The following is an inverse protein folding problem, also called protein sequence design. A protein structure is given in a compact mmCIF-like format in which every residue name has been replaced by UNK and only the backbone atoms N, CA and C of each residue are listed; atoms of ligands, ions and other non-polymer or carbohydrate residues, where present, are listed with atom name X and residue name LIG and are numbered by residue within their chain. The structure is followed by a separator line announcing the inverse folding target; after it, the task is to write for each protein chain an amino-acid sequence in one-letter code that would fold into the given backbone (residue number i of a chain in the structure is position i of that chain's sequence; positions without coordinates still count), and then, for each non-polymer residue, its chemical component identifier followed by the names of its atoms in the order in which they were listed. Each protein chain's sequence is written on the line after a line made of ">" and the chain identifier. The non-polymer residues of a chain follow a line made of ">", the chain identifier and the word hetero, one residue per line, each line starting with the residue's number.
data_IF_094240844274
#
_entry.id   IF_094240844274
#
_cell.length_a   1.000
_cell.length_b   1.000
_cell.length_c   1.000
_cell.angle_alpha   90.00
_cell.angle_beta   90.00
_cell.angle_gamma   90.00
#
_symmetry.space_group_name_H-M   'P 1'
#
loop_
_entity.id
_entity.type
_entity.pdbx_description
1 polymer ?
#
# COMPACT_ATOMS: atom_id res chain seq x y z
N UNK A 1 -22.81 -4.94 -15.93
CA UNK A 1 -23.94 -3.55 -15.21
C UNK A 1 -24.31 -4.34 -13.45
N UNK A 2 -24.78 -5.20 -13.25
CA UNK A 2 -24.95 -5.61 -12.11
C UNK A 2 -23.75 -5.61 -10.72
N UNK A 3 -22.70 -6.31 -11.74
CA UNK A 3 -21.51 -6.17 -10.54
C UNK A 3 -20.90 -5.07 -10.06
N UNK A 4 -21.04 -3.57 -11.17
CA UNK A 4 -20.76 -2.57 -10.47
C UNK A 4 -21.45 -1.96 -9.60
N UNK A 5 -22.99 -2.19 -9.83
CA UNK A 5 -24.25 -1.37 -8.63
C UNK A 5 -23.89 -2.45 -7.04
N UNK A 6 -23.21 -3.51 -6.91
CA UNK A 6 -23.48 -4.56 -5.88
C UNK A 6 -21.62 -3.91 -5.18
N UNK A 7 -21.14 -3.72 -6.29
CA UNK A 7 -19.40 -3.04 -5.11
C UNK A 7 -19.69 -1.81 -5.00
N UNK A 8 -21.13 -0.77 -5.65
CA UNK A 8 -21.26 0.14 -5.32
C UNK A 8 -22.30 0.64 -3.78
N UNK A 9 -23.14 -0.93 -3.59
CA UNK A 9 -24.13 -0.98 -2.38
C UNK A 9 -23.28 -1.27 -1.24
N UNK A 10 -21.98 -2.13 -1.65
CA UNK A 10 -20.88 -2.21 -0.20
C UNK A 10 -20.14 -0.83 0.12
N UNK A 11 -20.29 0.80 -0.68
CA UNK A 11 -19.63 1.37 -0.09
C UNK A 11 -20.46 2.39 0.37
N UNK A 12 -22.20 2.24 0.38
CA UNK A 12 -23.14 2.88 1.55
C UNK A 12 -22.84 2.12 3.14
N UNK A 13 -22.79 0.70 3.36
CA UNK A 13 -22.13 0.39 4.15
C UNK A 13 -21.10 -0.37 4.94
N UNK A 14 -20.17 1.10 4.62
CA UNK A 14 -18.79 1.26 5.51
C UNK A 14 -19.06 1.74 7.08
N UNK A 15 -19.19 -0.06 7.79
CA UNK A 15 -19.57 0.07 8.80
C UNK A 15 -18.43 0.43 9.67
N UNK A 16 -16.82 0.17 9.05
CA UNK A 16 -15.63 0.16 9.45
C UNK A 16 -14.85 1.76 9.50
N UNK A 17 -15.26 2.58 10.64
CA UNK A 17 -14.45 3.87 10.55
C UNK A 17 -13.16 3.74 11.60
N UNK A 18 -12.74 4.89 10.69
CA UNK A 18 -10.93 5.20 11.34
C UNK A 18 -11.13 5.76 13.16
N UNK A 19 -11.05 5.00 14.07
CA UNK A 19 -10.84 5.91 15.40
C UNK A 19 -10.15 6.86 15.25
N UNK A 20 -8.84 7.51 14.69
CA UNK A 20 -8.49 8.84 14.53
C UNK A 20 -8.70 9.88 14.61
N UNK A 21 -9.23 10.74 15.55
CA UNK A 21 -10.36 11.93 15.20
C UNK A 21 -10.35 12.69 14.08
N UNK A 22 -9.02 12.98 13.94
CA UNK A 22 -9.14 13.87 12.10
C UNK A 22 -9.60 13.14 11.19
N UNK A 23 -9.04 11.90 11.08
CA UNK A 23 -9.23 10.61 9.82
C UNK A 23 -10.94 9.91 9.53
N UNK A 24 -11.41 11.02 8.65
CA UNK A 24 -12.71 10.30 8.40
C UNK A 24 -13.02 9.35 7.24
N UNK A 25 -11.97 8.79 7.09
CA UNK A 25 -11.84 7.54 6.43
C UNK A 25 -12.82 6.34 7.34
N UNK A 26 -13.79 5.60 5.90
CA UNK A 26 -14.34 4.29 6.53
C UNK A 26 -14.17 3.34 5.46
N UNK A 27 -14.21 2.39 5.74
CA UNK A 27 -13.88 0.78 5.07
C UNK A 27 -14.73 0.04 4.95
N UNK A 28 -14.98 -0.75 3.97
CA UNK A 28 -15.70 -1.89 3.94
C UNK A 28 -15.27 -2.87 4.62
N UNK A 29 -14.56 -3.09 5.58
CA UNK A 29 -14.11 -4.34 5.51
C UNK A 29 -13.14 -3.99 7.08
N UNK A 30 -13.29 -4.77 8.37
CA UNK A 30 -12.40 -5.14 9.33
C UNK A 30 -10.43 -4.93 8.95
N UNK A 31 -9.90 -5.85 8.22
CA UNK A 31 -8.85 -6.11 7.72
C UNK A 31 -8.70 -4.17 6.73
N UNK A 32 -9.69 -3.96 5.97
CA UNK A 32 -8.72 -2.74 5.19
C UNK A 32 -9.04 -1.61 6.11
N UNK A 33 -9.27 -1.41 6.97
CA UNK A 33 -9.50 -1.07 8.04
C UNK A 33 -8.20 -0.96 9.24
N UNK A 34 -8.11 -1.95 9.72
CA UNK A 34 -6.83 -2.00 10.45
C UNK A 34 -5.69 -1.93 9.74
N UNK A 35 -5.20 -2.50 8.09
CA UNK A 35 -4.30 -2.41 6.77
C UNK A 35 -4.47 -0.44 7.23
N UNK A 36 -5.34 0.58 7.08
CA UNK A 36 -5.74 1.60 6.87
C UNK A 36 -5.15 2.43 8.01
N UNK A 37 -5.23 1.91 9.29
CA UNK A 37 -4.30 2.52 10.56
C UNK A 37 -3.30 2.51 10.23
N UNK A 38 -2.66 0.80 9.81
CA UNK A 38 -1.31 0.78 10.28
C UNK A 38 0.03 1.38 8.60
N UNK A 39 -1.30 1.72 8.02
CA UNK A 39 -0.19 2.81 6.37
C UNK A 39 -0.13 4.34 7.31
N UNK A 40 -1.70 4.60 7.65
CA UNK A 40 -1.73 6.10 7.99
C UNK A 40 -0.83 6.85 9.00
N UNK A 41 -1.20 5.70 10.12
CA UNK A 41 -1.53 6.67 11.46
C UNK A 41 -0.35 5.52 12.43
N UNK A 42 0.25 4.30 12.11
CA UNK A 42 1.13 3.69 12.70
C UNK A 42 1.88 3.19 12.06
N UNK A 43 2.52 3.76 10.80
CA UNK A 43 3.49 3.18 10.00
C UNK A 43 4.83 4.24 10.20
N UNK A 44 5.82 3.39 11.15
CA UNK A 44 6.88 3.75 11.78
C UNK A 44 8.06 3.82 10.41
N UNK A 45 8.33 4.91 10.15
CA UNK A 45 9.26 5.11 8.52
C UNK A 45 10.29 4.10 8.61
N UNK A 46 11.02 3.53 9.56
CA UNK A 46 12.20 2.25 10.14
C UNK A 46 11.19 1.41 9.62
N UNK A 47 9.84 0.98 9.72
CA UNK A 47 9.73 -0.32 8.67
C UNK A 47 9.20 -0.31 7.91
N UNK A 48 9.09 0.71 6.68
CA UNK A 48 9.05 0.89 5.31
C UNK A 48 10.35 0.04 4.60
N UNK A 49 10.10 -0.14 3.36
CA UNK A 49 11.12 -0.67 2.42
C UNK A 49 11.37 0.29 1.26
N UNK A 50 12.74 0.24 1.26
CA UNK A 50 13.20 1.70 0.07
C UNK A 50 14.06 0.95 -1.30
N UNK A 51 13.62 1.58 -2.26
CA UNK A 51 14.53 0.68 -3.64
C UNK A 51 15.80 1.44 -3.27
N UNK A 52 17.00 0.74 -3.33
CA UNK A 52 18.31 1.39 -3.22
C UNK A 52 19.43 1.66 -4.62
N UNK A 53 18.42 1.31 -5.30
CA UNK A 53 18.85 1.41 -6.85
C UNK A 53 18.95 2.98 -7.21
N UNK A 54 20.05 3.43 -7.40
CA UNK A 54 20.80 4.80 -7.69
C UNK A 54 19.97 5.44 -9.29
N UNK A 55 19.39 4.76 -10.03
CA UNK A 55 19.02 4.79 -11.16
C UNK A 55 17.21 4.75 -11.49
N UNK A 56 16.58 3.93 -10.39
CA UNK A 56 15.24 4.14 -9.66
C UNK A 56 14.58 5.03 -9.81
N UNK A 57 13.68 5.39 -10.49
CA UNK A 57 13.00 6.97 -10.76
C UNK A 57 12.41 6.53 -9.19
N UNK A 58 12.47 5.38 -8.09
CA UNK A 58 11.69 5.44 -6.83
C UNK A 58 12.72 5.65 -5.58
N UNK A 59 13.93 5.63 -5.95
CA UNK A 59 15.32 5.45 -5.42
C UNK A 59 15.20 6.12 -3.71
N UNK A 60 14.07 6.97 -3.61
CA UNK A 60 14.34 7.84 -2.19
C UNK A 60 12.82 7.23 -1.52
N UNK A 61 12.12 6.52 -2.67
CA UNK A 61 10.64 6.26 -2.09
C UNK A 61 10.69 4.97 -1.42
N UNK A 62 9.53 5.45 0.14
CA UNK A 62 9.69 4.57 0.95
C UNK A 62 7.96 4.00 0.60
N UNK A 63 8.35 2.61 0.37
CA UNK A 63 7.26 1.63 0.18
C UNK A 63 6.57 1.02 1.46
N UNK A 64 5.49 1.50 1.94
CA UNK A 64 4.80 1.00 2.88
C UNK A 64 4.50 -0.12 3.39
N UNK A 65 4.21 -1.59 2.47
CA UNK A 65 4.35 -2.77 2.45
C UNK A 65 5.14 -3.60 1.51
N UNK A 66 5.64 -4.87 2.19
CA UNK A 66 6.52 -5.57 1.28
C UNK A 66 6.29 -6.36 -0.12
N UNK A 67 4.62 -6.12 -0.30
CA UNK A 67 4.00 -6.66 -1.65
C UNK A 67 4.30 -5.42 -2.49
N UNK A 68 3.88 -4.18 -2.31
CA UNK A 68 4.02 -3.20 -2.96
C UNK A 68 5.32 -3.33 -3.61
N UNK A 69 6.54 -3.00 -2.44
CA UNK A 69 7.82 -3.11 -2.96
C UNK A 69 8.45 -4.25 -3.85
N UNK A 70 8.02 -5.73 -3.69
CA UNK A 70 8.67 -6.54 -4.53
C UNK A 70 7.64 -6.70 -5.64
N UNK A 71 6.52 -6.05 -6.17
CA UNK A 71 5.74 -5.67 -7.61
C UNK A 71 6.68 -4.48 -7.68
N UNK A 72 7.40 -3.31 -7.11
CA UNK A 72 8.20 -2.43 -8.08
C UNK A 72 9.67 -3.03 -8.24
N UNK A 73 10.00 -3.78 -7.71
CA UNK A 73 11.41 -4.39 -7.88
C UNK A 73 11.55 -4.91 -9.27
N UNK A 74 9.84 -6.27 -9.20
CA UNK A 74 9.68 -6.60 -10.49
C UNK A 74 9.88 -6.25 -11.42
N UNK A 75 8.54 -5.16 -11.36
CA UNK A 75 9.21 -4.38 -12.71
C UNK A 75 10.11 -3.96 -13.10
N UNK A 76 10.67 -2.96 -12.21
CA UNK A 76 12.35 -2.04 -12.60
C UNK A 76 13.46 -3.50 -12.97
N UNK A 77 13.40 -4.79 -12.49
CA UNK A 77 14.10 -5.45 -13.28
C UNK A 77 13.62 -6.16 -14.79
N UNK A 78 12.02 -5.99 -15.24
CA UNK A 78 11.71 -6.19 -16.30
C UNK A 78 12.34 -5.13 -17.32
N UNK A 79 12.25 -4.14 -17.03
CA UNK A 79 12.60 -2.83 -17.84
C UNK A 79 14.20 -2.47 -17.45
N UNK A 80 15.19 -2.48 -17.15
CA UNK A 80 16.24 -2.52 -16.75
C UNK A 80 16.98 -3.75 -16.46
N UNK A 81 16.68 -4.55 -16.47
CA UNK A 81 17.46 -6.17 -16.07
C UNK A 81 17.81 -6.21 -14.60
N UNK A 82 18.19 -7.44 -14.54
CA UNK A 82 18.01 -7.75 -12.74
C UNK A 82 19.64 -7.43 -12.10
N UNK A 83 19.38 -6.98 -11.12
CA UNK A 83 20.77 -7.22 -9.89
C UNK A 83 20.62 -8.16 -9.24
N UNK A 84 21.89 -8.95 -9.38
CA UNK A 84 22.32 -10.11 -8.57
C UNK A 84 22.28 -10.22 -7.32
N UNK A 85 21.63 -10.52 -6.33
CA UNK A 85 22.05 -10.25 -5.12
C UNK A 85 23.66 -10.44 -4.05
N UNK A 86 23.62 -9.18 -3.67
CA UNK A 86 24.57 -8.95 -3.12
C UNK A 86 24.42 -8.29 -1.52
N UNK A 87 23.72 -9.15 -0.78
CA UNK A 87 24.27 -9.04 0.97
C UNK A 87 22.94 -8.61 1.61
#
# INVERSE_FOLDING_TARGET
>A
MLYALNQHKKTHNRAWKCPYGLCKIACDSSSHLQRHIHEKHELDPSRSYQCLERHCPKYSKFFPRKNNFKRHYQNYEKFHGSWQDGR
#
